data_IF_906281156923
#
_entry.id   IF_906281156923
#
_cell.length_a   1.000
_cell.length_b   1.000
_cell.length_c   1.000
_cell.angle_alpha   90.00
_cell.angle_beta   90.00
_cell.angle_gamma   90.00
#
_symmetry.space_group_name_H-M   'P 1'
#
loop_
_entity.id
_entity.type
_entity.pdbx_description
1 polymer ?
#
# COMPACT_ATOMS: atom_id res chain seq x y z
N UNK A 1 24.66 -8.84 -16.33
CA UNK A 1 23.41 -8.68 -17.07
C UNK A 1 22.37 -9.47 -16.70
N UNK A 2 21.08 -9.18 -16.02
CA UNK A 2 20.02 -10.06 -15.73
C UNK A 2 18.63 -9.57 -16.22
N UNK A 3 18.05 -10.52 -16.72
CA UNK A 3 16.40 -10.58 -17.33
C UNK A 3 15.42 -11.51 -17.02
N UNK A 4 14.36 -10.79 -16.68
CA UNK A 4 13.68 -11.01 -16.26
C UNK A 4 12.19 -10.96 -16.64
N UNK A 5 11.19 -11.75 -17.05
CA UNK A 5 9.37 -11.18 -16.95
C UNK A 5 8.77 -11.05 -15.93
N UNK A 6 7.79 -10.26 -15.61
CA UNK A 6 6.81 -9.56 -15.00
C UNK A 6 5.73 -9.09 -15.64
N UNK A 7 4.28 -9.81 -14.69
CA UNK A 7 3.40 -9.36 -15.21
C UNK A 7 3.06 -7.62 -15.06
N UNK A 8 2.82 -7.23 -15.84
CA UNK A 8 2.58 -5.74 -15.66
C UNK A 8 1.47 -4.63 -14.94
N UNK A 9 0.74 -5.77 -14.63
CA UNK A 9 -0.52 -5.68 -13.59
C UNK A 9 0.19 -5.51 -12.14
N UNK A 10 1.41 -6.90 -11.88
CA UNK A 10 1.56 -6.77 -10.79
C UNK A 10 2.52 -6.02 -9.88
N UNK A 11 3.55 -5.84 -11.22
CA UNK A 11 4.67 -4.86 -10.89
C UNK A 11 4.08 -3.24 -10.35
N UNK A 12 3.23 -3.07 -11.44
CA UNK A 12 2.58 -1.45 -11.01
C UNK A 12 2.29 -1.56 -9.93
N UNK A 13 0.67 -2.36 -9.55
CA UNK A 13 0.88 -2.28 -8.11
C UNK A 13 1.41 -2.33 -6.67
N UNK A 14 3.13 -3.19 -7.20
CA UNK A 14 4.53 -2.92 -6.40
C UNK A 14 4.66 -1.66 -6.34
N UNK A 15 5.12 -1.22 -7.29
CA UNK A 15 5.45 0.19 -7.37
C UNK A 15 4.69 1.33 -7.13
N UNK A 16 3.43 1.11 -7.17
CA UNK A 16 2.34 2.18 -6.89
C UNK A 16 2.46 2.38 -5.20
N UNK A 17 2.20 1.30 -4.81
CA UNK A 17 2.35 0.72 -2.96
C UNK A 17 3.65 1.25 -2.76
N UNK A 18 4.51 1.12 -2.88
CA UNK A 18 5.82 1.04 -1.98
C UNK A 18 6.34 2.28 -2.94
N UNK A 19 5.69 3.24 -3.43
CA UNK A 19 6.10 4.56 -4.13
C UNK A 19 6.56 5.75 -3.09
N UNK A 20 5.22 5.67 -2.05
CA UNK A 20 4.74 6.47 -1.84
C UNK A 20 5.13 6.35 -0.04
N UNK A 21 6.42 5.17 0.06
CA UNK A 21 7.04 5.10 1.49
C UNK A 21 8.20 6.34 1.33
N UNK A 22 8.77 5.86 -0.21
CA UNK A 22 9.94 6.91 -0.55
C UNK A 22 10.20 8.12 0.34
N UNK A 23 11.71 8.56 0.64
CA UNK A 23 11.57 10.13 1.15
C UNK A 23 11.24 10.74 0.02
N UNK A 24 10.88 11.58 -0.52
CA UNK A 24 10.10 12.08 -1.50
C UNK A 24 11.68 13.98 -1.88
N UNK A 25 12.08 13.90 -0.87
CA UNK A 25 13.01 15.06 -1.81
C UNK A 25 14.42 14.08 -1.58
N UNK A 26 15.80 14.85 -1.94
CA UNK A 26 17.02 14.47 -2.35
C UNK A 26 17.62 14.23 -0.67
N UNK A 27 17.59 12.16 -0.77
CA UNK A 27 18.37 12.60 0.89
C UNK A 27 18.94 11.53 0.70
N UNK A 28 20.35 11.49 0.52
CA UNK A 28 21.73 10.60 0.53
C UNK A 28 21.18 9.17 0.39
N UNK A 29 20.51 8.34 1.59
CA UNK A 29 20.02 7.16 1.83
C UNK A 29 18.53 6.98 1.46
N UNK A 30 17.67 7.52 2.13
CA UNK A 30 16.38 7.12 1.78
C UNK A 30 15.13 7.70 0.40
N UNK A 31 16.06 8.25 -0.29
CA UNK A 31 15.38 8.84 -1.97
C UNK A 31 15.43 7.80 -2.96
N UNK A 32 14.96 6.23 -2.20
CA UNK A 32 15.23 5.23 -3.50
C UNK A 32 14.01 4.49 -3.18
N UNK A 33 13.65 3.43 -3.81
CA UNK A 33 12.92 2.42 -3.73
C UNK A 33 14.14 0.96 -4.06
N UNK A 34 14.44 -0.10 -3.50
CA UNK A 34 15.31 -0.53 -3.20
C UNK A 34 14.33 -1.84 -4.12
N UNK A 35 14.57 -2.54 -5.05
CA UNK A 35 14.24 -3.60 -5.95
C UNK A 35 15.46 -4.79 -5.43
N UNK A 36 14.90 -5.96 -4.65
CA UNK A 36 15.76 -7.01 -4.58
C UNK A 36 14.92 -8.16 -5.39
N UNK A 37 15.51 -8.57 -6.55
CA UNK A 37 15.48 -9.88 -7.30
C UNK A 37 16.55 -10.65 -7.21
N UNK A 38 15.18 -11.90 -7.01
CA UNK A 38 15.45 -12.88 -6.97
C UNK A 38 14.69 -14.31 -8.09
N UNK A 39 14.70 -15.53 -7.62
CA UNK A 39 14.16 -16.28 -8.93
C UNK A 39 12.43 -16.35 -9.12
N UNK A 40 11.78 -15.95 -8.26
CA UNK A 40 10.49 -15.67 -7.72
C UNK A 40 9.80 -14.80 -7.47
N UNK A 41 10.54 -13.69 -7.54
CA UNK A 41 10.12 -12.48 -7.01
C UNK A 41 11.16 -11.25 -7.02
N UNK A 42 10.32 -10.01 -7.47
CA UNK A 42 10.94 -8.84 -7.21
C UNK A 42 10.50 -8.19 -5.66
N UNK A 43 11.05 -8.24 -5.15
CA UNK A 43 10.53 -7.35 -3.52
C UNK A 43 11.42 -5.77 -3.84
N UNK A 44 10.03 -5.36 -3.33
CA UNK A 44 10.42 -3.66 -3.64
C UNK A 44 10.18 -3.11 -2.26
N UNK A 45 11.09 -2.31 -1.93
CA UNK A 45 11.20 -2.22 -0.46
C UNK A 45 11.45 0.02 -0.51
N UNK A 46 10.35 0.48 0.47
CA UNK A 46 10.89 1.99 0.25
C UNK A 46 10.53 2.27 2.06
N UNK A 47 11.38 3.60 2.15
CA UNK A 47 10.94 4.35 3.82
C UNK A 47 10.82 5.31 3.66
N UNK A 48 10.69 6.46 4.63
CA UNK A 48 10.73 7.73 5.15
C UNK A 48 11.65 8.28 6.09
N UNK A 49 11.14 6.74 7.05
CA UNK A 49 11.64 7.19 8.55
C UNK A 49 10.43 6.95 9.35
N UNK A 50 9.38 7.67 8.47
CA UNK A 50 7.91 7.35 9.43
C UNK A 50 7.16 6.23 8.66
N UNK A 51 7.35 5.92 8.11
CA UNK A 51 6.49 4.44 7.04
C UNK A 51 7.29 4.04 6.46
N UNK A 52 7.27 2.56 6.44
CA UNK A 52 7.75 1.50 5.50
C UNK A 52 7.07 0.48 4.71
N UNK A 53 7.84 0.38 3.86
CA UNK A 53 6.82 -0.18 2.48
C UNK A 53 7.21 -1.45 1.94
N UNK A 54 6.92 -2.44 1.70
CA UNK A 54 7.02 -3.87 1.01
C UNK A 54 5.92 -4.48 0.22
N UNK A 55 6.41 -4.40 -1.22
CA UNK A 55 5.82 -4.83 -2.21
C UNK A 55 6.46 -6.13 -2.66
N UNK A 56 5.95 -7.26 -3.08
CA UNK A 56 6.26 -7.96 -4.14
C UNK A 56 5.20 -8.31 -5.33
N UNK A 57 6.24 -8.29 -6.62
CA UNK A 57 5.41 -9.01 -7.91
C UNK A 57 6.72 -10.15 -8.49
N UNK A 58 5.53 -11.21 -9.13
CA UNK A 58 6.06 -12.46 -9.22
C UNK A 58 7.15 -12.59 -10.98
N UNK A 59 8.03 -12.71 -10.03
CA UNK A 59 8.93 -13.41 -11.75
C UNK A 59 8.44 -14.63 -12.48
N UNK A 60 8.08 -14.40 -13.56
CA UNK A 60 7.84 -15.31 -14.49
C UNK A 60 8.94 -15.78 -15.03
N UNK A 61 8.85 -17.93 -15.04
CA UNK A 61 10.05 -18.34 -15.81
C UNK A 61 9.43 -17.85 -17.33
N UNK A 62 10.56 -17.02 -18.24
CA UNK A 62 10.51 -16.97 -19.72
C UNK A 62 11.14 -18.38 -20.09
N UNK A 63 10.19 -19.39 -21.05
CA UNK A 63 10.82 -20.35 -22.07
C UNK A 63 11.83 -20.00 -22.86
N UNK A 64 12.26 -18.70 -22.79
CA UNK A 64 13.58 -18.40 -22.90
C UNK A 64 14.55 -18.09 -21.82
N UNK A 65 15.46 -18.98 -21.34
CA UNK A 65 16.59 -18.92 -20.73
C UNK A 65 16.92 -18.13 -20.68
N UNK A 66 16.71 -16.42 -20.66
CA UNK A 66 17.24 -15.78 -20.98
C UNK A 66 18.36 -15.04 -19.55
N UNK A 67 19.60 -15.44 -19.46
CA UNK A 67 20.74 -15.20 -18.43
C UNK A 67 20.03 -15.68 -16.63
N UNK A 68 20.89 -16.34 -16.13
CA UNK A 68 20.65 -16.64 -14.86
C UNK A 68 20.61 -15.89 -13.21
N UNK A 69 19.62 -15.54 -13.03
CA UNK A 69 19.84 -14.70 -11.79
C UNK A 69 20.29 -15.34 -10.88
N UNK A 70 21.38 -14.53 -10.44
CA UNK A 70 22.57 -14.84 -9.22
C UNK A 70 21.81 -15.73 -8.00
N UNK A 71 22.49 -16.63 -7.36
CA UNK A 71 22.18 -17.20 -6.48
C UNK A 71 21.74 -16.50 -4.96
N UNK A 72 22.55 -15.12 -5.27
CA UNK A 72 22.39 -14.50 -4.20
C UNK A 72 21.43 -12.78 -4.85
N UNK A 73 20.49 -13.13 -5.85
CA UNK A 73 19.97 -12.33 -6.22
C UNK A 73 20.89 -10.87 -7.31
N UNK A 74 19.92 -9.81 -7.49
CA UNK A 74 19.78 -8.63 -7.98
C UNK A 74 19.66 -7.55 -6.97
N UNK A 75 20.21 -6.89 -6.44
CA UNK A 75 19.82 -5.65 -5.94
C UNK A 75 20.11 -4.17 -7.30
N UNK A 76 19.15 -3.32 -6.96
CA UNK A 76 18.07 -2.29 -7.89
C UNK A 76 18.34 -1.41 -6.91
N UNK A 77 19.00 -0.23 -7.19
CA UNK A 77 18.20 1.16 -6.58
C UNK A 77 17.75 2.07 -7.65
N UNK A 78 16.35 2.75 -7.22
CA UNK A 78 15.59 3.28 -8.09
C UNK A 78 15.45 5.11 -7.52
N UNK A 79 15.48 6.18 -7.95
CA UNK A 79 14.50 7.31 -7.47
C UNK A 79 13.30 6.93 -7.68
N UNK A 80 12.34 7.80 -6.51
CA UNK A 80 11.10 7.95 -6.50
C UNK A 80 10.13 8.66 -8.22
N UNK A 81 10.99 9.35 -8.78
CA UNK A 81 10.87 9.94 -9.70
C UNK A 81 11.04 8.94 -11.17
N UNK A 82 12.14 8.08 -11.00
CA UNK A 82 12.18 7.03 -11.93
C UNK A 82 10.84 6.06 -12.07
N UNK A 83 10.50 5.80 -10.55
CA UNK A 83 9.40 4.77 -10.42
C UNK A 83 8.07 5.49 -10.83
N UNK A 84 8.19 6.46 -10.86
CA UNK A 84 7.00 7.61 -11.56
C UNK A 84 6.94 7.55 -12.67
N UNK A 85 8.00 7.76 -13.26
CA UNK A 85 8.82 7.34 -14.97
C UNK A 85 8.21 5.96 -15.37
N UNK A 86 8.08 5.00 -14.83
CA UNK A 86 7.84 4.01 -14.82
C UNK A 86 6.23 3.84 -15.11
N UNK A 87 5.73 4.05 -13.70
CA UNK A 87 4.25 4.27 -13.62
C UNK A 87 3.29 4.72 -15.15
N UNK A 88 4.22 5.65 -15.69
CA UNK A 88 3.16 6.59 -16.43
C UNK A 88 3.55 6.22 -17.92
N UNK A 89 4.68 5.36 -17.95
CA UNK A 89 4.67 4.39 -19.38
C UNK A 89 3.91 3.15 -19.73
N UNK A 90 4.10 2.54 -18.48
CA UNK A 90 3.98 1.23 -18.80
C UNK A 90 2.51 1.15 -18.19
N UNK A 91 1.15 1.29 -18.52
CA UNK A 91 -0.10 1.17 -17.95
C UNK A 91 -0.52 -0.09 -18.30
N UNK A 92 -1.10 -0.59 -17.18
CA UNK A 92 -2.04 -1.54 -17.24
C UNK A 92 -3.50 -1.63 -18.01
N UNK A 93 -3.26 -2.19 -19.26
CA UNK A 93 -4.76 -2.52 -19.38
C UNK A 93 -6.30 -2.78 -18.29
N UNK A 94 -7.23 -2.81 -18.69
CA UNK A 94 -7.87 -2.72 -17.54
C UNK A 94 -8.51 -3.96 -17.97
N UNK A 95 -8.53 -5.49 -16.74
CA UNK A 95 -8.90 -6.38 -16.41
C UNK A 95 -10.15 -6.64 -17.41
N UNK A 96 -9.71 -7.68 -18.89
CA UNK A 96 -10.94 -7.81 -19.57
C UNK A 96 -10.32 -9.26 -19.58
N UNK A 97 -11.31 -10.22 -19.02
CA UNK A 97 -11.07 -11.82 -19.06
C UNK A 97 -10.80 -12.36 -20.42
N UNK A 98 -10.59 -11.33 -21.55
CA UNK A 98 -10.33 -12.47 -22.82
C UNK A 98 -9.05 -11.69 -23.28
N UNK A 99 -8.23 -10.63 -22.86
CA UNK A 99 -7.05 -10.45 -23.07
C UNK A 99 -5.68 -10.58 -22.67
N UNK A 100 -4.82 -11.39 -23.21
CA UNK A 100 -3.64 -11.77 -22.64
C UNK A 100 -2.94 -10.96 -21.56
N UNK A 101 -2.51 -11.49 -20.16
CA UNK A 101 -1.87 -11.01 -19.33
C UNK A 101 -0.77 -9.67 -19.84
N UNK A 102 -0.67 -8.34 -19.80
CA UNK A 102 0.07 -7.81 -20.25
C UNK A 102 1.48 -8.10 -19.40
N UNK A 103 2.68 -8.06 -20.25
CA UNK A 103 4.11 -8.93 -19.51
C UNK A 103 4.98 -7.42 -19.75
N UNK A 104 5.79 -7.03 -18.87
CA UNK A 104 6.87 -6.38 -19.09
C UNK A 104 8.20 -7.01 -19.09
N UNK A 105 9.40 -6.90 -19.92
CA UNK A 105 10.78 -7.74 -19.68
C UNK A 105 11.66 -6.62 -18.75
N UNK A 106 12.18 -6.72 -17.86
CA UNK A 106 12.81 -6.16 -17.17
C UNK A 106 14.36 -6.32 -17.23
N UNK A 107 15.11 -5.75 -18.15
CA UNK A 107 16.91 -5.63 -17.70
C UNK A 107 17.44 -5.55 -16.78
N UNK A 108 18.43 -5.47 -16.37
CA UNK A 108 19.24 -5.10 -15.01
C UNK A 108 20.60 -5.24 -16.01
N UNK A 109 21.38 -4.06 -16.54
CA UNK A 109 22.47 -3.80 -16.63
C UNK A 109 23.32 -3.63 -15.58
N UNK A 110 24.82 -3.01 -15.58
CA UNK A 110 25.97 -2.44 -14.32
C UNK A 110 25.21 -1.07 -14.16
N UNK A 111 24.89 -0.42 -14.45
CA UNK A 111 24.64 0.89 -14.93
C UNK A 111 23.05 1.87 -15.32
N UNK A 112 22.05 0.51 -15.44
CA UNK A 112 20.93 1.10 -16.50
C UNK A 112 20.29 -0.30 -15.57
N UNK A 113 18.52 -0.01 -15.24
CA UNK A 113 17.33 -0.53 -15.61
C UNK A 113 16.33 -0.44 -16.80
N UNK A 114 16.15 -1.77 -17.71
CA UNK A 114 15.59 -1.06 -19.32
C UNK A 114 14.57 -2.09 -18.72
N UNK A 115 13.15 -1.41 -18.72
CA UNK A 115 12.01 -1.94 -18.85
C UNK A 115 11.20 -1.91 -20.25
N UNK A 116 10.57 -2.98 -20.88
CA UNK A 116 10.51 -3.03 -22.08
C UNK A 116 8.82 -4.02 -22.09
N UNK A 117 7.81 -3.28 -22.62
CA UNK A 117 6.57 -3.94 -23.23
C UNK A 117 6.80 -4.95 -23.95
N UNK A 118 6.57 -6.54 -23.59
CA UNK A 118 6.86 -7.27 -24.30
C UNK A 118 5.45 -8.25 -24.73
N UNK A 119 4.23 -7.68 -24.02
CA UNK A 119 2.88 -8.19 -24.53
C UNK A 119 2.57 -7.42 -26.11
N UNK A 120 2.76 -8.24 -27.22
CA UNK A 120 2.20 -7.93 -28.31
C UNK A 120 2.66 -9.37 -29.33
N UNK A 121 1.76 -9.32 -30.95
CA UNK A 121 2.58 -9.74 -32.21
C UNK A 121 4.08 -9.29 -31.90
N UNK A 122 4.83 -10.78 -32.42
CA UNK A 122 6.13 -10.48 -33.02
C UNK A 122 6.30 -9.47 -34.15
N UNK A 123 7.07 -8.77 -33.75
CA UNK A 123 7.55 -7.51 -34.96
C UNK A 123 6.84 -6.10 -34.63
N UNK A 124 5.54 -6.38 -33.99
CA UNK A 124 5.33 -4.23 -33.44
C UNK A 124 6.17 -4.13 -31.93
N UNK A 125 7.11 -3.52 -32.15
CA UNK A 125 7.82 -2.61 -31.13
C UNK A 125 6.82 -1.96 -29.80
N UNK A 126 6.90 -2.95 -28.59
CA UNK A 126 6.18 -2.05 -27.20
C UNK A 126 7.37 -1.04 -27.21
N UNK A 127 6.50 -0.66 -25.73
CA UNK A 127 7.41 0.67 -25.60
C UNK A 127 8.92 -0.05 -24.60
N UNK A 128 9.65 0.82 -24.49
CA UNK A 128 10.93 0.84 -23.59
C UNK A 128 11.47 2.10 -23.14
N UNK A 129 11.72 1.74 -21.86
CA UNK A 129 12.20 2.72 -20.81
C UNK A 129 13.42 2.37 -20.57
N UNK A 130 14.72 3.41 -20.91
CA UNK A 130 15.46 2.87 -20.07
C UNK A 130 16.00 4.15 -18.69
N UNK A 131 16.71 3.40 -17.75
CA UNK A 131 16.46 4.40 -16.56
C UNK A 131 17.93 4.17 -16.31
N UNK A 132 18.80 5.22 -15.62
CA UNK A 132 20.22 5.13 -14.85
C UNK A 132 19.79 4.17 -13.19
N UNK A 133 20.89 3.12 -13.63
CA UNK A 133 20.53 2.75 -11.69
C UNK A 133 21.55 4.06 -10.68
N UNK A 134 20.72 3.68 -9.96
CA UNK A 134 21.69 4.74 -9.13
C UNK A 134 22.59 3.54 -8.16
N UNK A 135 23.53 4.29 -7.79
CA UNK A 135 24.49 3.52 -7.08
C UNK A 135 23.41 2.76 -5.18
N UNK A 136 23.89 1.70 -5.13
CA UNK A 136 23.63 1.10 -3.82
C UNK A 136 23.91 1.40 -2.68
N UNK A 137 23.15 1.80 -2.25
CA UNK A 137 23.83 2.33 -0.45
C UNK A 137 23.27 1.49 0.42
N UNK A 138 25.14 0.78 1.16
CA UNK A 138 24.86 -0.37 1.93
C UNK A 138 23.83 0.13 3.21
N UNK A 139 24.17 1.61 3.77
CA UNK A 139 23.09 2.73 5.15
C UNK A 139 21.82 1.98 4.54
N UNK A 140 21.32 2.03 3.50
CA UNK A 140 19.71 1.61 3.31
C UNK A 140 19.18 0.74 4.24
N UNK A 141 18.25 0.88 5.28
CA UNK A 141 17.30 0.01 6.18
C UNK A 141 16.96 -1.38 5.44
N UNK A 142 17.20 -2.41 6.16
CA UNK A 142 16.87 -3.65 5.51
C UNK A 142 15.39 -3.83 6.18
N UNK A 143 14.36 -3.17 5.00
CA UNK A 143 12.72 -3.19 5.19
C UNK A 143 12.22 -4.12 5.52
N UNK A 144 12.47 -5.54 4.98
CA UNK A 144 12.25 -6.91 4.95
C UNK A 144 12.33 -7.42 6.13
N UNK A 145 13.29 -7.34 6.83
CA UNK A 145 13.65 -7.50 8.54
C UNK A 145 13.25 -6.69 9.42
N UNK A 146 12.97 -5.55 9.13
CA UNK A 146 12.47 -4.79 10.28
C UNK A 146 10.99 -5.28 9.96
N UNK A 147 10.47 -5.07 9.22
CA UNK A 147 9.07 -5.56 9.51
C UNK A 147 8.55 -7.02 9.87
N UNK A 148 9.92 -8.06 9.14
CA UNK A 148 9.65 -9.40 9.86
C UNK A 148 9.49 -9.13 11.49
N UNK A 149 10.76 -8.52 12.18
CA UNK A 149 10.90 -8.75 13.61
C UNK A 149 9.30 -7.87 13.72
N UNK A 150 8.67 -7.26 14.06
CA UNK A 150 7.88 -6.29 14.26
C UNK A 150 6.78 -6.91 14.41
N UNK A 151 6.22 -7.84 12.90
CA UNK A 151 5.44 -9.05 12.93
C UNK A 151 5.13 -10.16 13.79
N UNK A 152 7.13 -10.86 14.26
CA UNK A 152 6.95 -11.74 15.16
C UNK A 152 6.93 -11.72 16.46
N UNK A 153 6.20 -10.15 17.10
CA UNK A 153 5.80 -9.88 18.32
C UNK A 153 4.54 -9.92 18.94
N UNK A 154 4.34 -10.18 19.96
CA UNK A 154 2.91 -10.30 20.58
C UNK A 154 2.26 -9.10 20.36
N UNK A 155 1.02 -9.26 20.02
CA UNK A 155 -0.30 -7.97 19.49
C UNK A 155 -0.28 -7.51 20.88
N UNK A 156 -0.35 -6.01 20.40
CA UNK A 156 -0.82 -5.30 22.06
C UNK A 156 -1.73 -4.38 21.75
N UNK A 157 -2.96 -4.61 22.42
CA UNK A 157 -3.93 -3.66 22.43
C UNK A 157 -3.80 -2.35 22.26
N UNK A 158 -4.12 -1.19 21.76
CA UNK A 158 -3.92 0.47 21.70
C UNK A 158 -5.48 0.87 21.57
N UNK A 159 -5.56 1.78 23.00
CA UNK A 159 -7.50 2.05 22.89
C UNK A 159 -7.24 3.43 22.10
N UNK A 160 -5.84 4.54 21.97
CA UNK A 160 -6.25 5.55 20.70
C UNK A 160 -4.64 5.35 19.86
N UNK A 161 -4.70 5.70 18.45
CA UNK A 161 -3.66 5.64 17.89
C UNK A 161 -3.57 6.94 17.13
N UNK A 162 -2.95 8.08 17.53
CA UNK A 162 -2.96 9.12 16.17
C UNK A 162 -2.08 8.95 15.65
N UNK A 163 -2.35 9.35 13.66
CA UNK A 163 -1.69 8.99 12.81
C UNK A 163 -1.56 10.25 12.15
N UNK A 164 -0.93 10.83 11.35
CA UNK A 164 -0.61 11.85 10.18
C UNK A 164 -1.18 11.06 9.29
N UNK A 165 -1.84 12.53 8.50
CA UNK A 165 -2.67 12.20 7.43
C UNK A 165 -1.84 11.82 6.10
N UNK A 166 -0.34 12.29 5.90
CA UNK A 166 0.60 11.87 5.06
C UNK A 166 0.64 10.16 5.32
N UNK A 167 1.27 9.32 6.45
CA UNK A 167 1.17 8.16 7.04
C UNK A 167 -0.06 7.40 6.44
N UNK A 168 -1.31 8.32 6.44
CA UNK A 168 -2.27 7.32 5.99
C UNK A 168 -3.05 6.84 4.26
N UNK A 169 -1.98 8.32 4.24
CA UNK A 169 -2.52 8.48 2.49
C UNK A 169 -1.04 7.62 1.96
N UNK A 170 0.04 7.10 2.52
CA UNK A 170 0.99 6.33 1.43
C UNK A 170 -0.28 4.65 1.57
N UNK A 171 -0.71 4.26 2.96
CA UNK A 171 -1.09 2.90 2.72
C UNK A 171 -2.28 2.52 1.80
N UNK A 172 -3.25 4.28 1.89
CA UNK A 172 -4.23 3.95 1.10
C UNK A 172 -3.75 4.04 -0.73
N UNK A 173 -2.67 4.44 -0.77
CA UNK A 173 -2.19 4.53 -2.16
C UNK A 173 -1.85 2.86 -2.65
N UNK A 174 -1.42 2.37 -1.38
CA UNK A 174 -0.95 0.44 -1.59
C UNK A 174 -2.90 -0.51 -1.56
N UNK A 175 -3.39 0.30 -1.03
CA UNK A 175 -4.37 -0.47 -0.55
C UNK A 175 -5.57 -0.14 -1.98
N UNK A 176 -5.65 0.75 -2.15
CA UNK A 176 -6.10 1.34 -4.16
C UNK A 176 -5.56 0.30 -4.71
N UNK A 177 -3.96 0.79 -4.35
CA UNK A 177 -3.54 -0.34 -5.94
C UNK A 177 -3.86 -1.99 -5.99
N UNK A 178 -4.32 -2.68 -4.75
CA UNK A 178 -4.56 -4.31 -4.49
C UNK A 178 -5.74 -4.06 -4.20
N UNK A 179 -6.61 -3.13 -4.02
CA UNK A 179 -8.12 -3.43 -3.75
C UNK A 179 -8.65 -3.92 -2.66
N UNK A 180 -7.54 -3.80 -1.77
CA UNK A 180 -7.73 -4.31 -0.35
C UNK A 180 -7.76 -3.62 0.73
N UNK A 181 -8.47 -4.40 1.89
CA UNK A 181 -8.38 -3.50 3.09
C UNK A 181 -7.05 -3.44 3.86
N UNK A 182 -7.17 -2.09 4.49
CA UNK A 182 -5.75 -1.35 5.71
C UNK A 182 -6.28 -2.51 6.71
N UNK A 183 -5.34 -3.60 6.81
CA UNK A 183 -5.07 -3.68 8.75
C UNK A 183 -3.97 -3.16 9.25
N UNK A 184 -3.98 -2.85 10.39
CA UNK A 184 -3.02 -2.23 11.33
C UNK A 184 -2.89 -3.11 13.02
N UNK A 185 -1.96 -3.47 13.04
CA UNK A 185 -1.55 -4.65 14.52
C UNK A 185 -0.47 -3.18 14.97
N UNK A 186 -0.93 -2.97 16.72
CA UNK A 186 -0.45 -3.54 17.45
C UNK A 186 0.34 -4.51 18.25
N UNK A 187 1.59 -4.23 18.53
CA UNK A 187 2.34 -5.00 18.96
C UNK A 187 3.19 -4.80 20.14
N UNK A 188 3.33 -5.71 21.18
CA UNK A 188 4.09 -5.29 22.93
C UNK A 188 5.30 -4.90 22.43
N UNK A 189 6.10 -3.65 23.19
CA UNK A 189 7.49 -3.66 23.29
C UNK A 189 7.99 -2.72 21.75
N UNK A 190 7.24 -2.83 20.93
CA UNK A 190 7.38 -1.92 19.77
C UNK A 190 6.20 -0.44 20.11
N UNK A 191 7.06 0.62 19.29
CA UNK A 191 6.49 1.62 18.64
C UNK A 191 5.63 1.17 17.86
N UNK A 192 6.30 0.91 16.48
CA UNK A 192 6.01 0.62 15.54
C UNK A 192 4.68 -0.07 15.03
N UNK A 193 3.90 0.38 14.34
CA UNK A 193 2.82 -0.42 14.03
C UNK A 193 2.67 -1.10 12.97
N UNK A 194 2.65 -2.71 12.69
CA UNK A 194 2.52 -3.02 11.59
C UNK A 194 1.22 -3.55 10.71
N UNK A 195 1.72 -3.20 9.34
CA UNK A 195 0.60 -2.90 8.18
C UNK A 195 0.45 -4.21 7.49
N UNK A 196 -1.09 -4.03 6.84
CA UNK A 196 -1.43 -5.73 5.78
C UNK A 196 -1.92 -5.18 4.63
N UNK A 197 -1.70 -5.39 4.01
CA UNK A 197 -2.97 -5.09 2.86
C UNK A 197 -2.87 -6.14 1.72
N UNK A 198 -3.71 -7.26 2.21
CA UNK A 198 -3.81 -8.27 1.04
C UNK A 198 -2.36 -9.05 1.96
N UNK A 199 -1.88 -9.92 0.06
CA UNK A 199 -1.15 -10.96 0.53
C UNK A 199 0.29 -10.53 -0.53
N UNK A 200 0.38 -9.18 -1.09
CA UNK A 200 1.38 -8.80 -1.70
C UNK A 200 2.14 -7.45 -1.03
N UNK A 201 1.48 -6.70 -0.08
CA UNK A 201 1.84 -5.52 0.60
C UNK A 201 1.89 -6.15 2.24
N UNK A 202 3.51 -5.40 2.83
CA UNK A 202 3.62 -5.66 3.97
C UNK A 202 4.34 -3.60 4.46
N UNK A 203 3.49 -3.39 5.72
CA UNK A 203 4.29 -2.01 5.72
C UNK A 203 4.13 -1.98 6.95
N UNK A 204 5.22 -0.98 7.69
CA UNK A 204 5.27 -0.48 9.12
C UNK A 204 4.96 0.91 9.14
N UNK A 205 4.64 1.57 10.28
CA UNK A 205 4.56 2.83 10.71
C UNK A 205 4.99 3.26 11.91
N UNK A 206 4.99 4.67 12.17
CA UNK A 206 5.35 5.13 13.53
C UNK A 206 4.29 6.29 13.42
N UNK A 207 3.31 5.80 14.55
CA UNK A 207 2.54 6.71 15.17
C UNK A 207 2.97 8.17 15.70
N UNK A 208 2.10 9.30 15.62
CA UNK A 208 2.47 10.33 15.61
C UNK A 208 2.46 10.64 17.54
N UNK A 209 3.36 10.79 18.09
CA UNK A 209 3.78 10.71 19.54
C UNK A 209 2.82 12.27 19.93
N UNK A 210 1.98 12.45 20.40
CA UNK A 210 1.43 13.64 21.25
C UNK A 210 2.19 14.31 22.37
N UNK A 211 2.61 15.57 22.12
CA UNK A 211 2.88 16.25 23.35
C UNK A 211 1.40 16.40 24.65
N UNK A 212 2.29 16.19 25.91
CA UNK A 212 0.95 16.47 27.24
C UNK A 212 -0.02 17.60 26.62
N UNK A 213 0.29 18.93 26.63
CA UNK A 213 -0.79 19.52 25.97
C UNK A 213 -1.82 19.64 25.10
N UNK A 214 -1.06 18.67 23.69
CA UNK A 214 -2.15 17.93 22.94
C UNK A 214 -2.85 17.40 23.23
N UNK A 215 -2.26 16.28 24.27
CA UNK A 215 -3.46 15.15 24.77
C UNK A 215 -4.38 15.50 25.84
N UNK A 216 -3.94 16.72 26.75
CA UNK A 216 -5.04 17.42 27.36
C UNK A 216 -5.55 18.35 26.65
N UNK A 217 -5.88 18.61 25.34
CA UNK A 217 -6.49 19.27 25.04
C UNK A 217 -7.41 18.51 23.92
N UNK A 218 -7.46 17.55 23.61
CA UNK A 218 -8.02 16.12 23.09
C UNK A 218 -8.66 15.83 24.14
N UNK A 219 -8.69 15.80 25.16
CA UNK A 219 -9.43 15.07 26.41
C UNK A 219 -10.08 15.90 26.40
N UNK A 220 -10.10 17.40 26.45
CA UNK A 220 -11.61 18.56 26.68
C UNK A 220 -12.46 18.44 25.21
N UNK A 221 -11.55 18.43 24.24
CA UNK A 221 -12.30 18.34 22.95
C UNK A 221 -13.49 16.54 22.93
N UNK A 222 -12.87 15.48 23.49
CA UNK A 222 -13.79 14.61 23.62
C UNK A 222 -15.12 14.85 24.58
N UNK A 223 -14.76 15.39 26.13
CA UNK A 223 -16.12 15.72 27.11
C UNK A 223 -16.77 16.89 26.29
N UNK A 224 -16.25 17.59 25.31
CA UNK A 224 -16.99 18.71 24.92
C UNK A 224 -18.35 18.07 23.94
N UNK A 225 -17.73 16.63 23.11
CA UNK A 225 -18.50 16.17 22.22
C UNK A 225 -19.79 15.17 22.82
N UNK A 226 -19.85 15.21 24.15
CA UNK A 226 -20.60 14.69 24.85
C UNK A 226 -21.79 15.56 24.65
N UNK A 227 -21.53 16.88 24.79
CA UNK A 227 -22.48 17.94 25.45
C UNK A 227 -23.17 17.91 23.48
N UNK A 228 -22.10 17.93 22.67
CA UNK A 228 -22.82 18.15 21.32
C UNK A 228 -23.55 17.12 20.44
N UNK A 229 -23.17 16.43 20.96
CA UNK A 229 -23.71 14.73 20.55
C UNK A 229 -24.89 14.66 21.05
N UNK A 230 -25.78 14.29 20.22
CA UNK A 230 -27.37 13.40 20.95
C UNK A 230 -27.06 12.16 21.57
N UNK A 231 -27.68 12.02 23.07
CA UNK A 231 -27.37 11.46 23.67
C UNK A 231 -27.76 9.99 23.30
N UNK A 232 -26.89 9.08 23.85
CA UNK A 232 -26.87 7.68 22.96
C UNK A 232 -28.27 7.06 23.31
N UNK A 233 -28.72 6.91 24.10
CA UNK A 233 -30.51 6.66 24.26
C UNK A 233 -31.25 7.56 23.66
N UNK A 234 -31.21 8.44 22.50
CA UNK A 234 -31.75 9.39 22.46
C UNK A 234 -31.97 8.56 20.66
N UNK A 235 -33.17 8.65 20.41
CA UNK A 235 -34.07 8.20 18.97
C UNK A 235 -33.62 8.92 17.91
N UNK A 236 -33.06 7.78 16.88
CA UNK A 236 -32.11 8.96 15.54
C UNK A 236 -33.43 9.53 14.95
N UNK A 237 -32.82 11.11 14.56
CA UNK A 237 -33.55 11.90 14.23
C UNK A 237 -34.42 11.15 12.90
N UNK A 238 -33.83 10.43 11.92
CA UNK A 238 -34.35 10.24 11.02
C UNK A 238 -35.40 8.93 11.30
N UNK A 239 -35.14 8.27 12.73
CA UNK A 239 -36.55 7.34 12.82
C UNK A 239 -37.96 7.70 12.44
N UNK A 240 -38.79 7.56 11.24
CA UNK A 240 -40.18 7.89 11.43
C UNK A 240 -40.86 7.63 12.35
N UNK A 241 -41.28 8.47 13.44
CA UNK A 241 -42.33 8.12 14.01
C UNK A 241 -42.97 7.26 13.61
N UNK A 242 -43.57 6.74 14.16
CA UNK A 242 -44.50 5.67 13.19
C UNK A 242 -46.16 6.05 13.51
N UNK A 243 -46.43 6.48 12.25
CA UNK A 243 -47.69 6.90 12.01
C UNK A 243 -48.51 7.18 13.21
N UNK A 244 -48.94 7.53 13.89
CA UNK A 244 -50.38 7.29 15.34
C UNK A 244 -51.25 7.38 14.59
N UNK A 245 -51.36 8.04 13.40
CA UNK A 245 -52.32 8.03 12.49
C UNK A 245 -53.06 6.63 12.44
N UNK A 246 -52.03 5.40 11.79
CA UNK A 246 -52.65 4.46 11.65
C UNK A 246 -53.57 3.26 12.15
N UNK A 247 -52.58 3.29 13.34
CA UNK A 247 -53.09 3.13 14.63
C UNK A 247 -54.50 3.59 14.72
N UNK A 248 -54.59 4.53 14.95
CA UNK A 248 -56.02 5.62 15.41
C UNK A 248 -57.27 4.80 13.98
N UNK A 249 -56.56 5.31 12.75
CA UNK A 249 -57.52 4.71 11.72
C UNK A 249 -58.41 3.17 11.64
N UNK A 250 -56.65 2.62 11.97
CA UNK A 250 -57.61 1.00 12.23
C UNK A 250 -58.68 0.67 13.24
N UNK A 251 -58.43 1.21 14.67
CA UNK A 251 -59.14 1.01 15.79
C UNK A 251 -60.53 1.98 15.45
N UNK A 252 -60.82 3.30 14.92
CA UNK A 252 -61.75 3.70 14.30
C UNK A 252 -62.54 2.66 13.65
N UNK A 253 -62.00 2.34 12.37
CA UNK A 253 -62.71 1.30 11.44
C UNK A 253 -63.14 0.00 12.55
N UNK A 254 -62.46 -0.49 12.77
CA UNK A 254 -62.65 -1.93 14.02
C UNK A 254 -64.36 -1.20 14.87
N UNK A 255 -64.35 -0.15 15.61
CA UNK A 255 -65.14 -0.02 16.10
C UNK A 255 -66.27 0.62 15.63
N UNK A 256 -66.19 0.67 13.84
CA UNK A 256 -67.44 1.18 13.37
C UNK A 256 -68.15 -0.87 12.41
N UNK A 257 -67.49 -1.48 13.07
CA UNK A 257 -68.21 -2.66 12.04
C UNK A 257 -67.97 -3.69 13.27
N UNK A 258 -68.17 -3.31 14.13
CA UNK A 258 -69.31 -4.24 15.82
C UNK A 258 -70.28 -3.11 15.99
#
# INVERSE_FOLDING_TARGET
MTTICVATHDFRRACTAVVKHAYPKEHAVLNRVRLDIDKHNITLTATDGWTSGLAIASVWESENDLVPIPSEGVLVDLAPDQIRKILAVFRAPKDKSEEPEAIIEIEVGDNYVKIADVSGLPGIDGQALELPRMDTVESFPDIAHTISRIRHLPHAGRDTIHLSPLVISAFSAAANAYGEPISITGHAESRMLSVVIGESFLGALIPTMLSDEDIAKRELWDDSWEIRLPAPDSVPRNATKPETNVLKAAAEQLAKAG
#
